data_IF_297526899966
#
_entry.id   IF_297526899966
#
_cell.length_a   1.000
_cell.length_b   1.000
_cell.length_c   1.000
_cell.angle_alpha   90.00
_cell.angle_beta   90.00
_cell.angle_gamma   90.00
#
_symmetry.space_group_name_H-M   'P 1'
#
loop_
_entity.id
_entity.type
_entity.pdbx_description
1 polymer ?
#
# COMPACT_ATOMS: atom_id res chain seq x y z
N UNK A 1 0.08 -20.54 -12.18
CA UNK A 1 -1.31 -20.50 -12.01
C UNK A 1 -1.41 -19.25 -11.91
N UNK A 2 -1.75 -18.19 -13.38
CA UNK A 2 -2.01 -16.94 -13.54
C UNK A 2 -3.02 -16.40 -12.56
N UNK A 3 -3.26 -15.85 -11.07
CA UNK A 3 -4.51 -15.12 -10.90
C UNK A 3 -4.19 -14.19 -11.49
N UNK A 4 -5.27 -13.67 -12.16
CA UNK A 4 -5.57 -12.68 -13.19
C UNK A 4 -6.00 -11.04 -12.38
N UNK A 5 -6.06 -11.42 -11.00
CA UNK A 5 -6.95 -10.48 -10.36
C UNK A 5 -6.13 -10.18 -9.00
N UNK A 6 -5.03 -10.67 -8.70
CA UNK A 6 -4.26 -10.14 -7.02
C UNK A 6 -4.18 -9.04 -7.66
N UNK A 7 -4.61 -7.86 -7.21
CA UNK A 7 -3.80 -6.26 -7.10
C UNK A 7 -2.71 -6.60 -6.08
N UNK A 8 -1.50 -7.08 -6.67
CA UNK A 8 -0.27 -6.29 -6.15
C UNK A 8 -0.09 -5.23 -5.70
N UNK A 9 0.20 -5.29 -4.03
CA UNK A 9 0.03 -4.13 -3.55
C UNK A 9 2.06 -3.84 -3.19
N UNK A 10 2.84 -4.11 -3.41
CA UNK A 10 4.00 -3.79 -3.63
C UNK A 10 5.05 -4.19 -2.78
N UNK A 11 4.30 -4.56 -1.54
CA UNK A 11 5.24 -5.16 -0.30
C UNK A 11 3.92 -5.56 0.60
N UNK A 12 4.59 -6.29 1.60
CA UNK A 12 3.73 -7.52 2.13
C UNK A 12 2.82 -6.34 3.50
N UNK A 13 1.72 -6.63 3.87
CA UNK A 13 0.82 -6.17 4.64
C UNK A 13 1.69 -6.11 6.30
N UNK A 14 1.75 -5.13 7.01
CA UNK A 14 2.02 -4.84 8.12
C UNK A 14 0.95 -4.36 9.31
N UNK A 15 1.17 -5.66 10.46
CA UNK A 15 -0.17 -5.45 11.35
C UNK A 15 0.95 -4.92 12.28
N UNK A 16 0.03 -3.23 13.01
CA UNK A 16 0.33 -3.14 14.21
C UNK A 16 -1.09 -2.14 14.66
N UNK A 17 -1.07 -2.10 16.21
CA UNK A 17 -2.16 -1.49 16.94
C UNK A 17 -2.07 -0.02 16.83
N UNK A 18 -0.46 0.50 16.22
CA UNK A 18 -0.72 2.10 16.12
C UNK A 18 -1.14 2.61 14.76
N UNK A 19 -2.39 2.82 14.71
CA UNK A 19 -2.32 4.02 13.70
C UNK A 19 -1.97 4.83 13.52
N UNK A 20 -1.56 5.23 12.06
CA UNK A 20 -0.71 6.73 11.22
C UNK A 20 -1.67 7.56 10.55
N UNK A 21 -1.44 8.32 10.17
CA UNK A 21 -2.62 9.41 9.16
C UNK A 21 -1.17 9.79 8.11
N UNK A 22 -1.42 9.08 7.07
CA UNK A 22 -0.26 9.78 6.34
C UNK A 22 -1.01 10.24 4.76
N UNK A 23 -0.66 11.57 4.46
CA UNK A 23 -0.93 12.00 2.80
C UNK A 23 -0.48 11.80 1.63
N UNK A 24 -1.26 11.29 1.01
CA UNK A 24 -0.53 10.59 -0.41
C UNK A 24 -1.15 11.61 -1.87
N UNK A 25 -0.63 12.42 -2.18
CA UNK A 25 -1.18 12.78 -3.38
C UNK A 25 -2.29 13.76 -3.21
N UNK A 26 -2.49 14.21 -1.63
CA UNK A 26 -3.69 15.06 -1.54
C UNK A 26 -4.44 14.72 -0.86
N UNK A 27 -4.44 13.03 -0.63
CA UNK A 27 -5.84 12.53 -0.02
C UNK A 27 -4.69 11.61 0.98
N UNK A 28 -5.78 11.99 2.72
CA UNK A 28 -5.35 11.07 4.06
C UNK A 28 -5.47 10.22 3.65
N UNK A 29 -4.79 9.18 4.54
CA UNK A 29 -4.68 7.16 4.14
C UNK A 29 -4.39 7.01 5.96
N UNK A 30 -5.29 6.37 6.27
CA UNK A 30 -5.20 5.81 7.36
C UNK A 30 -4.57 4.33 7.44
N UNK A 31 -3.26 3.67 8.15
CA UNK A 31 -2.56 2.95 7.79
C UNK A 31 -1.87 2.37 9.05
N UNK A 32 -1.91 0.76 9.26
CA UNK A 32 -0.61 0.43 10.48
C UNK A 32 0.42 1.12 10.61
N UNK A 33 1.32 1.19 11.37
CA UNK A 33 2.79 2.32 11.47
C UNK A 33 3.67 1.22 11.28
N UNK A 34 4.33 1.16 10.34
CA UNK A 34 5.43 0.46 9.43
C UNK A 34 4.83 0.00 8.28
N UNK A 35 3.73 0.24 7.82
CA UNK A 35 2.94 0.12 6.39
C UNK A 35 4.08 0.69 5.45
N UNK A 36 4.51 0.39 4.26
CA UNK A 36 5.04 0.99 3.18
C UNK A 36 4.54 2.18 2.68
N UNK A 37 5.01 3.36 2.16
CA UNK A 37 4.37 4.00 1.32
C UNK A 37 3.61 3.50 -0.04
N UNK A 38 4.28 2.25 -0.67
CA UNK A 38 3.83 1.78 -2.00
C UNK A 38 2.07 0.88 -1.88
N UNK A 39 2.19 0.49 -0.47
CA UNK A 39 1.02 -0.33 -0.20
C UNK A 39 0.10 0.99 0.40
N UNK A 40 0.08 1.70 1.23
CA UNK A 40 -1.03 2.60 1.56
C UNK A 40 -1.16 3.43 0.22
N UNK A 41 -0.87 3.87 -0.52
CA UNK A 41 -0.72 4.85 -1.88
C UNK A 41 -1.77 3.56 -2.37
N UNK A 42 -1.47 2.19 -2.85
CA UNK A 42 -2.28 1.42 -3.51
C UNK A 42 -3.95 1.01 -2.81
N UNK A 43 -3.97 1.17 -1.37
CA UNK A 43 -5.34 0.74 -0.23
C UNK A 43 -5.90 2.11 -0.44
N UNK A 44 -5.35 3.36 -1.05
CA UNK A 44 -6.03 4.80 -1.49
C UNK A 44 -6.16 4.28 -2.70
N UNK A 45 -6.43 3.76 -3.61
CA UNK A 45 -6.45 3.49 -5.13
C UNK A 45 -5.47 4.49 -5.93
N UNK A 46 -4.33 4.82 -5.05
CA UNK A 46 -3.38 5.24 -6.24
C UNK A 46 -2.22 4.65 -6.46
N UNK A 47 -2.55 4.37 -7.76
CA UNK A 47 -1.66 2.72 -8.20
C UNK A 47 -0.31 3.85 -8.87
N UNK A 48 0.23 4.03 -8.42
CA UNK A 48 2.26 3.98 -8.12
C UNK A 48 3.00 3.08 -9.30
N UNK A 49 3.25 3.86 -10.01
CA UNK A 49 4.64 2.73 -10.93
C UNK A 49 5.41 2.09 -10.27
N UNK A 50 5.66 0.71 -10.69
CA UNK A 50 6.70 0.05 -9.64
C UNK A 50 7.28 -0.81 -10.22
N UNK A 51 8.82 -1.13 -10.17
CA UNK A 51 9.62 -2.08 -11.34
C UNK A 51 10.49 -3.07 -10.74
N UNK A 52 10.54 -2.48 -8.93
CA UNK A 52 11.66 -3.39 -8.06
C UNK A 52 11.15 -3.96 -7.04
N UNK A 53 9.50 -3.66 -6.81
CA UNK A 53 8.91 -4.18 -5.90
C UNK A 53 7.49 -4.60 -6.12
N UNK A 54 7.48 -5.96 -5.73
CA UNK A 54 5.50 -7.09 -5.41
C UNK A 54 5.81 -7.69 -4.94
N UNK A 55 4.81 -7.44 -4.44
CA UNK A 55 4.17 -8.44 -2.90
C UNK A 55 4.64 -9.88 -2.96
#
# INVERSE_FOLDING_TARGET
>A
MNQLNDIDYGTPERLSERMITLEIDGVDVDVPAGTSVMRAAMDAGISVPKLCATD
#
